data_IF_286671478799
#
_entry.id   IF_286671478799
#
_cell.length_a   1.000
_cell.length_b   1.000
_cell.length_c   1.000
_cell.angle_alpha   90.00
_cell.angle_beta   90.00
_cell.angle_gamma   90.00
#
_symmetry.space_group_name_H-M   'P 1'
#
loop_
_entity.id
_entity.type
_entity.pdbx_description
1 polymer ?
#
# COMPACT_ATOMS: atom_id res chain seq x y z
N UNK A 1 91.90 9.35 49.77
CA UNK A 1 91.18 8.39 49.17
C UNK A 1 90.05 8.62 49.85
N UNK A 2 88.71 8.95 49.37
CA UNK A 2 87.58 8.99 49.87
C UNK A 2 86.69 7.49 49.77
N UNK A 3 86.38 6.56 50.54
CA UNK A 3 85.40 5.31 49.98
C UNK A 3 84.13 5.69 50.60
N UNK A 4 83.61 5.17 49.21
CA UNK A 4 82.13 5.38 49.11
C UNK A 4 81.26 3.83 49.35
N UNK A 5 80.13 3.28 50.24
CA UNK A 5 79.46 3.01 50.45
C UNK A 5 78.05 3.21 49.74
N UNK A 6 77.22 2.06 48.93
CA UNK A 6 76.22 1.56 48.51
C UNK A 6 75.69 0.51 48.67
N UNK A 7 74.82 0.14 49.17
CA UNK A 7 73.99 -1.51 49.23
C UNK A 7 75.27 -2.37 48.95
N UNK A 8 76.22 -2.06 50.33
CA UNK A 8 77.12 -3.07 50.53
C UNK A 8 78.30 -3.19 49.75
N UNK A 9 78.48 -2.14 48.56
CA UNK A 9 79.38 -2.06 47.50
C UNK A 9 80.51 -0.84 47.79
N UNK A 10 81.53 -0.97 47.72
CA UNK A 10 82.52 0.19 48.40
C UNK A 10 82.99 0.55 46.79
N UNK A 11 82.77 1.98 46.65
CA UNK A 11 84.10 2.63 45.30
C UNK A 11 85.05 3.68 46.13
N UNK A 12 85.65 3.90 45.17
CA UNK A 12 86.86 5.04 45.72
C UNK A 12 86.88 6.68 44.91
N UNK A 13 87.20 6.93 45.68
CA UNK A 13 87.32 8.11 44.68
C UNK A 13 88.81 9.22 45.53
N UNK A 14 89.34 9.60 44.73
CA UNK A 14 90.31 10.83 45.27
C UNK A 14 89.58 12.45 45.09
N UNK A 15 90.59 13.04 46.17
CA UNK A 15 90.02 14.43 46.53
C UNK A 15 90.86 15.26 45.62
N UNK A 16 90.48 16.45 45.21
CA UNK A 16 91.18 17.46 44.55
C UNK A 16 92.59 18.63 45.41
N UNK A 17 92.73 19.51 45.35
CA UNK A 17 93.63 20.28 46.47
C UNK A 17 92.85 20.78 46.79
N UNK A 18 91.88 21.22 46.28
CA UNK A 18 90.34 22.00 47.51
C UNK A 18 89.77 20.61 48.73
N UNK A 19 89.87 19.59 48.17
CA UNK A 19 89.33 18.51 49.34
C UNK A 19 87.80 18.20 48.10
N UNK A 20 87.58 18.68 46.87
CA UNK A 20 86.49 17.93 46.80
C UNK A 20 86.50 16.38 46.09
N UNK A 21 85.83 15.82 46.08
CA UNK A 21 85.70 14.49 45.73
C UNK A 21 83.90 14.21 44.63
N UNK A 22 84.68 13.60 43.63
CA UNK A 22 83.70 13.03 42.88
C UNK A 22 83.44 11.56 42.54
N UNK A 23 82.56 10.72 42.69
CA UNK A 23 82.22 9.32 42.11
C UNK A 23 81.53 9.40 41.07
N UNK A 24 81.49 8.09 39.99
CA UNK A 24 80.14 7.44 39.05
C UNK A 24 79.65 5.87 40.06
N UNK A 25 78.85 6.09 39.99
CA UNK A 25 78.62 4.67 40.50
C UNK A 25 77.99 4.18 39.02
N UNK A 26 78.36 2.70 38.57
CA UNK A 26 78.38 1.85 37.30
C UNK A 26 76.66 1.58 37.02
N UNK A 27 76.53 1.67 36.33
CA UNK A 27 74.93 1.66 35.73
C UNK A 27 74.06 0.02 35.98
N UNK A 28 75.18 -0.72 36.10
CA UNK A 28 75.07 -2.43 36.64
C UNK A 28 74.55 -1.58 38.09
N UNK A 29 75.21 -1.54 38.77
CA UNK A 29 75.24 -1.14 40.48
C UNK A 29 74.26 -0.67 40.50
N UNK A 30 73.25 0.58 39.92
CA UNK A 30 72.41 0.93 39.94
C UNK A 30 71.56 0.32 39.59
N UNK A 31 71.32 -0.50 38.23
CA UNK A 31 70.40 -1.36 37.97
C UNK A 31 69.82 -2.28 39.48
N UNK A 32 70.91 -2.64 40.04
CA UNK A 32 70.83 -3.88 41.05
C UNK A 32 69.79 -3.30 42.20
N UNK A 33 70.00 -2.25 42.31
CA UNK A 33 69.12 -1.14 43.63
C UNK A 33 67.58 -1.70 43.49
N UNK A 34 67.24 -2.31 44.34
CA UNK A 34 65.30 -2.18 44.13
C UNK A 34 64.59 -1.35 45.06
N UNK A 35 63.52 -1.18 44.92
CA UNK A 35 63.01 0.23 45.24
C UNK A 35 63.11 0.39 46.87
N UNK A 36 63.44 1.15 47.25
CA UNK A 36 64.69 1.33 49.35
C UNK A 36 65.12 3.20 48.89
N UNK A 37 65.00 3.34 50.61
CA UNK A 37 66.12 4.24 50.92
C UNK A 37 67.31 3.41 51.33
N UNK A 38 68.21 3.83 50.56
CA UNK A 38 69.46 3.44 50.56
C UNK A 38 70.27 4.19 51.56
N UNK A 39 71.66 4.06 52.33
CA UNK A 39 72.41 5.15 52.71
C UNK A 39 73.42 5.03 52.25
N UNK A 40 73.64 6.23 51.19
CA UNK A 40 74.92 6.26 50.91
C UNK A 40 76.27 7.05 51.89
N UNK A 41 77.24 6.40 52.65
CA UNK A 41 78.01 6.79 53.52
C UNK A 41 79.55 6.73 52.35
N UNK A 42 80.11 7.65 53.09
CA UNK A 42 81.64 8.49 52.44
C UNK A 42 82.30 8.41 53.97
N UNK A 43 83.62 7.77 53.70
CA UNK A 43 84.28 8.17 55.05
C UNK A 43 85.90 8.36 53.90
N UNK A 44 86.54 8.70 54.68
CA UNK A 44 88.09 8.99 54.79
C UNK A 44 89.05 9.57 55.58
N UNK A 45 90.04 8.62 55.42
CA UNK A 45 90.76 8.37 56.54
C UNK A 45 92.40 9.19 56.26
N UNK A 46 93.14 10.15 57.05
CA UNK A 46 93.88 11.23 56.80
C UNK A 46 95.21 10.38 56.94
N UNK A 47 96.77 10.76 56.58
CA UNK A 47 97.63 10.04 56.44
C UNK A 47 98.23 9.96 57.98
N UNK A 48 97.41 10.63 59.18
CA UNK A 48 97.70 10.45 60.11
C UNK A 48 96.64 9.01 61.41
N UNK A 49 95.78 8.84 60.26
CA UNK A 49 95.02 7.93 61.00
C UNK A 49 93.96 8.15 61.37
N UNK A 50 93.18 10.07 61.26
CA UNK A 50 91.91 10.29 61.71
C UNK A 50 90.69 10.14 60.81
N UNK A 51 90.02 9.30 61.04
CA UNK A 51 88.70 9.06 60.30
C UNK A 51 87.50 9.93 60.02
N UNK A 52 86.84 10.67 59.13
CA UNK A 52 85.80 11.18 58.89
C UNK A 52 85.04 10.62 58.41
N UNK A 53 83.60 10.43 58.92
CA UNK A 53 82.38 9.80 57.84
C UNK A 53 80.92 10.77 57.06
N UNK A 54 80.73 10.86 56.28
CA UNK A 54 79.36 11.82 56.44
C UNK A 54 78.00 10.49 55.70
N UNK A 55 76.78 10.60 56.27
CA UNK A 55 75.95 9.76 55.49
C UNK A 55 74.64 10.86 54.41
N UNK A 56 73.95 10.21 53.44
CA UNK A 56 73.50 10.69 52.41
C UNK A 56 72.29 10.19 52.58
N UNK A 57 70.84 9.86 52.41
CA UNK A 57 69.90 8.87 51.98
C UNK A 57 69.63 9.33 50.37
N UNK A 58 69.40 8.12 49.72
CA UNK A 58 69.40 7.69 48.46
C UNK A 58 68.02 6.92 48.31
N UNK A 59 66.86 7.41 48.06
CA UNK A 59 65.72 7.21 47.70
C UNK A 59 65.73 6.39 46.03
N UNK A 60 65.47 5.30 45.70
CA UNK A 60 65.25 4.53 44.55
C UNK A 60 64.13 4.15 44.38
N UNK A 61 63.03 4.68 43.57
CA UNK A 61 61.66 4.70 43.09
C UNK A 61 61.56 4.09 41.59
N UNK A 62 61.84 3.32 41.71
CA UNK A 62 61.59 2.75 40.00
C UNK A 62 60.18 2.23 39.46
N UNK A 63 59.46 2.52 40.00
CA UNK A 63 57.79 2.30 40.70
C UNK A 63 57.13 2.86 39.13
N UNK A 64 56.57 2.36 38.21
CA UNK A 64 55.74 3.06 37.06
C UNK A 64 54.20 3.41 37.78
N UNK A 65 54.06 4.69 37.56
CA UNK A 65 52.43 4.76 38.05
C UNK A 65 51.41 4.09 36.93
N UNK A 66 50.38 3.68 37.65
CA UNK A 66 49.47 2.89 36.46
C UNK A 66 48.36 3.87 36.49
N UNK A 67 47.69 4.08 35.01
CA UNK A 67 46.78 4.54 34.50
C UNK A 67 46.01 3.53 33.76
N UNK A 68 44.02 3.85 34.06
CA UNK A 68 42.96 3.64 33.82
C UNK A 68 42.10 4.39 33.00
N UNK A 69 41.24 4.36 31.84
CA UNK A 69 40.96 5.08 31.54
C UNK A 69 39.16 4.08 31.69
N UNK A 70 38.21 4.42 32.32
CA UNK A 70 37.03 4.76 31.98
C UNK A 70 36.33 4.41 30.53
N UNK A 71 35.28 3.71 30.63
CA UNK A 71 34.32 3.39 29.31
C UNK A 71 34.03 4.84 28.97
N UNK A 72 33.71 5.11 28.00
CA UNK A 72 33.59 6.47 27.23
C UNK A 72 32.12 6.31 26.79
N UNK A 73 31.25 7.36 26.92
CA UNK A 73 29.99 7.64 26.11
C UNK A 73 29.22 6.34 26.54
N UNK A 74 29.54 5.42 27.60
CA UNK A 74 28.99 4.68 28.42
C UNK A 74 29.20 3.29 27.96
N UNK A 75 29.39 2.77 26.46
CA UNK A 75 29.60 1.58 25.94
C UNK A 75 30.90 1.43 25.07
N UNK A 76 31.58 2.79 24.81
CA UNK A 76 32.94 2.60 23.93
C UNK A 76 32.67 3.03 22.38
N UNK A 77 31.20 3.32 22.01
CA UNK A 77 30.26 3.78 20.72
C UNK A 77 30.69 5.34 21.09
N UNK A 78 31.06 6.19 20.58
CA UNK A 78 30.56 7.73 20.07
C UNK A 78 29.25 7.45 19.10
N UNK A 79 28.44 8.20 19.16
CA UNK A 79 27.37 8.39 18.15
C UNK A 79 27.08 9.57 18.14
N UNK A 80 26.25 9.85 16.99
CA UNK A 80 26.34 11.21 16.56
C UNK A 80 25.91 12.06 17.56
N UNK A 81 24.82 12.03 18.29
CA UNK A 81 24.52 13.06 19.70
C UNK A 81 25.94 13.12 20.43
N UNK A 82 26.34 12.35 20.83
CA UNK A 82 27.40 12.16 21.82
C UNK A 82 28.39 13.14 21.07
N UNK A 83 28.61 12.61 20.07
CA UNK A 83 30.00 13.41 18.96
C UNK A 83 29.54 15.02 19.22
N UNK A 84 28.41 15.26 18.77
CA UNK A 84 27.49 16.51 18.74
C UNK A 84 27.69 17.47 20.44
N UNK A 85 27.83 16.77 21.41
CA UNK A 85 27.71 17.42 23.03
C UNK A 85 29.34 17.35 23.27
N UNK A 86 30.18 17.26 22.77
CA UNK A 86 31.51 16.76 23.33
C UNK A 86 31.70 15.63 24.52
N UNK A 87 32.85 15.29 24.62
CA UNK A 87 32.79 13.71 25.48
C UNK A 87 34.02 13.87 26.93
N UNK A 88 33.86 13.32 27.88
CA UNK A 88 34.51 13.39 29.03
C UNK A 88 34.86 12.01 29.21
N UNK A 89 36.24 12.34 28.73
CA UNK A 89 37.13 11.15 29.37
C UNK A 89 38.21 10.86 30.80
N UNK A 90 37.86 9.85 31.58
CA UNK A 90 38.06 9.94 32.77
C UNK A 90 38.67 8.76 33.18
N UNK A 91 39.25 8.89 34.50
CA UNK A 91 39.93 7.42 34.86
C UNK A 91 40.22 7.29 35.83
N UNK A 92 41.22 6.99 36.76
CA UNK A 92 41.91 6.25 37.70
C UNK A 92 43.56 6.01 37.85
N UNK A 93 44.48 6.70 38.55
CA UNK A 93 45.80 6.52 38.57
C UNK A 93 46.35 6.20 39.94
N UNK A 94 47.47 5.42 39.60
CA UNK A 94 48.37 4.51 40.83
C UNK A 94 49.79 5.03 40.81
N UNK A 95 50.21 4.97 42.13
CA UNK A 95 51.89 5.64 42.41
C UNK A 95 51.65 7.02 41.79
N UNK A 96 51.06 7.83 41.53
CA UNK A 96 50.98 9.12 41.05
C UNK A 96 50.45 9.74 42.23
N UNK A 97 50.87 11.00 42.69
CA UNK A 97 50.00 12.01 43.43
C UNK A 97 48.60 13.23 42.80
N UNK A 98 47.78 13.85 43.61
CA UNK A 98 47.46 14.75 43.51
C UNK A 98 48.05 16.39 43.05
N UNK A 99 47.53 16.69 41.56
CA UNK A 99 48.63 17.41 41.17
C UNK A 99 49.27 16.84 39.92
N UNK A 100 49.69 16.12 39.92
CA UNK A 100 50.70 15.39 39.21
C UNK A 100 50.03 15.53 37.57
N UNK A 101 50.38 15.59 36.54
CA UNK A 101 49.77 16.01 35.31
C UNK A 101 49.39 14.81 34.20
N UNK A 102 48.23 14.91 34.33
CA UNK A 102 47.76 13.69 33.37
C UNK A 102 47.59 13.84 31.13
N UNK A 103 48.63 13.45 30.83
CA UNK A 103 48.42 13.79 29.19
C UNK A 103 47.61 13.05 28.74
N UNK A 104 46.12 13.06 27.51
CA UNK A 104 45.28 11.93 27.39
C UNK A 104 45.54 12.73 26.06
N UNK A 105 46.10 11.94 25.02
CA UNK A 105 46.25 11.27 23.53
C UNK A 105 44.63 10.68 22.95
N UNK A 106 44.57 11.61 21.72
CA UNK A 106 43.06 10.92 20.74
C UNK A 106 43.34 11.56 19.50
N UNK A 107 43.72 10.70 18.24
CA UNK A 107 43.36 10.93 17.06
C UNK A 107 44.59 12.24 16.67
N UNK A 108 45.40 12.18 17.12
CA UNK A 108 46.36 13.14 17.38
C UNK A 108 46.39 14.22 18.07
N UNK A 109 45.18 14.78 18.56
CA UNK A 109 44.55 15.49 19.74
C UNK A 109 45.23 15.50 21.26
N UNK A 110 46.19 16.37 22.08
CA UNK A 110 46.71 16.05 23.11
C UNK A 110 45.79 17.30 24.23
N UNK A 111 45.41 16.80 25.01
CA UNK A 111 44.60 17.47 26.26
C UNK A 111 45.06 17.30 27.82
N UNK A 112 45.60 17.79 28.06
CA UNK A 112 45.73 17.78 29.94
C UNK A 112 45.02 17.98 30.99
N UNK A 113 45.43 17.33 32.49
CA UNK A 113 44.57 17.72 33.17
C UNK A 113 45.58 17.04 34.24
N UNK A 114 44.93 17.32 35.88
CA UNK A 114 45.54 17.08 36.85
C UNK A 114 44.80 15.93 37.43
N UNK A 115 45.76 15.21 38.41
CA UNK A 115 45.33 14.25 39.17
C UNK A 115 44.30 14.79 40.51
N UNK A 116 43.10 14.76 40.51
CA UNK A 116 42.68 14.90 42.05
C UNK A 116 42.91 14.68 42.98
N UNK A 117 42.20 14.37 44.61
CA UNK A 117 42.97 14.16 45.62
C UNK A 117 42.41 13.26 46.11
N UNK A 118 41.62 11.93 45.01
CA UNK A 118 41.04 10.66 45.13
C UNK A 118 41.49 10.15 43.96
N UNK A 119 42.61 10.46 43.36
CA UNK A 119 43.33 9.87 42.28
C UNK A 119 42.92 9.84 41.45
N UNK A 120 41.57 10.17 41.08
CA UNK A 120 41.01 10.47 39.93
C UNK A 120 41.66 11.12 39.19
N UNK A 121 41.04 11.56 37.68
CA UNK A 121 41.63 12.30 36.67
C UNK A 121 40.38 12.47 35.49
N UNK A 122 40.12 13.87 34.94
CA UNK A 122 39.11 13.52 33.87
C UNK A 122 39.29 15.12 32.65
N UNK A 123 39.06 14.97 31.49
CA UNK A 123 39.52 15.61 30.38
C UNK A 123 38.25 15.64 29.75
N UNK A 124 37.64 17.19 29.03
CA UNK A 124 37.06 17.37 28.21
C UNK A 124 37.45 17.65 27.08
N UNK A 125 37.00 16.42 25.92
CA UNK A 125 37.25 16.24 24.52
C UNK A 125 36.32 17.25 23.81
N UNK A 126 36.32 18.72 23.10
CA UNK A 126 35.69 19.75 22.82
C UNK A 126 35.20 18.65 21.68
N UNK A 127 33.25 18.74 20.76
CA UNK A 127 32.63 18.70 19.89
C UNK A 127 33.70 18.66 19.05
N UNK A 128 34.12 20.32 18.50
CA UNK A 128 34.99 20.34 17.22
C UNK A 128 36.15 19.48 16.99
N UNK A 129 36.56 18.95 18.24
CA UNK A 129 37.89 17.85 18.02
C UNK A 129 37.53 16.80 17.62
N UNK A 130 36.49 16.30 18.15
CA UNK A 130 35.32 15.23 18.03
C UNK A 130 34.78 14.64 16.58
N UNK A 131 34.00 15.91 15.92
CA UNK A 131 33.69 15.68 14.93
C UNK A 131 34.40 15.69 13.89
N UNK A 132 35.57 16.68 13.87
CA UNK A 132 36.68 16.51 13.22
C UNK A 132 38.20 15.21 12.92
N UNK A 133 37.78 13.88 14.19
CA UNK A 133 38.55 12.86 13.49
C UNK A 133 37.61 12.10 12.91
N UNK A 134 36.25 12.22 12.44
CA UNK A 134 35.75 11.01 12.27
C UNK A 134 35.43 10.23 12.45
N UNK A 135 34.49 8.89 11.34
CA UNK A 135 34.03 7.78 11.66
C UNK A 135 35.54 6.57 11.98
N UNK A 136 35.49 5.75 12.96
CA UNK A 136 36.25 4.61 12.54
C UNK A 136 36.83 4.49 14.56
N UNK A 137 37.83 3.40 14.33
CA UNK A 137 38.12 2.78 15.51
C UNK A 137 39.21 3.75 16.35
N UNK A 138 39.42 4.36 17.04
CA UNK A 138 40.37 5.28 17.60
C UNK A 138 40.95 4.83 19.17
N UNK A 139 42.21 4.98 19.46
CA UNK A 139 42.46 4.41 20.76
C UNK A 139 43.13 5.85 21.69
N UNK A 140 42.54 5.94 22.54
CA UNK A 140 42.68 6.72 23.75
C UNK A 140 44.04 6.56 24.59
N UNK A 141 44.92 7.27 24.61
CA UNK A 141 46.07 6.68 25.30
C UNK A 141 46.55 7.83 26.28
N UNK A 142 46.15 7.41 27.74
CA UNK A 142 46.41 8.67 29.02
C UNK A 142 47.92 7.98 29.78
N UNK A 143 48.91 9.01 30.22
CA UNK A 143 49.77 8.93 30.89
C UNK A 143 50.18 10.15 31.83
N UNK A 144 50.94 9.36 32.60
CA UNK A 144 50.94 10.98 33.99
C UNK A 144 52.54 10.19 34.44
N UNK A 145 53.21 11.20 34.84
CA UNK A 145 54.57 11.16 35.08
C UNK A 145 54.28 11.88 36.78
N UNK A 146 55.16 10.66 37.80
CA UNK A 146 54.71 11.26 39.08
C UNK A 146 56.20 12.05 39.51
N UNK A 147 56.23 12.82 40.45
CA UNK A 147 57.19 13.74 41.03
C UNK A 147 58.64 13.01 41.09
N UNK A 148 58.72 11.76 40.84
CA UNK A 148 60.26 11.46 40.54
C UNK A 148 61.03 10.69 39.00
N UNK A 149 59.61 11.15 38.35
CA UNK A 149 60.10 11.23 36.97
C UNK A 149 59.66 10.31 36.36
N UNK A 150 58.89 9.02 36.92
CA UNK A 150 58.76 7.89 36.13
C UNK A 150 57.54 8.04 35.75
N UNK A 151 57.07 7.69 34.56
CA UNK A 151 56.10 7.92 33.89
C UNK A 151 55.34 6.25 33.09
N UNK A 152 53.95 6.33 34.00
CA UNK A 152 53.23 5.53 33.47
C UNK A 152 52.10 5.54 32.12
N UNK A 153 52.02 4.45 31.49
CA UNK A 153 50.36 4.60 30.40
C UNK A 153 49.56 3.72 30.44
N UNK A 154 48.24 3.85 30.07
CA UNK A 154 47.14 3.56 29.65
C UNK A 154 46.29 3.78 28.81
N UNK A 155 46.13 2.63 27.82
CA UNK A 155 44.59 2.79 26.31
C UNK A 155 43.78 2.03 26.68
N UNK A 156 42.84 2.37 25.93
CA UNK A 156 41.42 2.10 25.78
C UNK A 156 40.53 2.79 24.10
N UNK A 157 40.15 1.40 23.81
CA UNK A 157 39.80 1.26 22.49
C UNK A 157 38.14 1.93 22.45
N UNK A 158 38.10 2.88 21.78
CA UNK A 158 36.59 3.57 21.25
C UNK A 158 36.37 3.49 19.28
N UNK A 159 35.10 3.29 19.30
CA UNK A 159 34.36 3.66 17.76
C UNK A 159 34.23 4.69 17.97
N UNK A 160 34.48 6.29 16.76
CA UNK A 160 33.21 7.15 16.45
C UNK A 160 32.26 6.37 15.46
N UNK A 161 31.16 6.41 15.66
CA UNK A 161 30.09 6.52 14.43
C UNK A 161 29.01 7.17 14.54
N UNK A 162 29.39 8.22 13.82
CA UNK A 162 28.43 9.10 13.93
C UNK A 162 27.43 9.42 12.34
N UNK A 163 27.67 8.11 11.97
CA UNK A 163 26.44 7.91 10.56
C UNK A 163 25.27 7.95 10.86
N UNK A 164 24.43 9.29 10.90
CA UNK A 164 22.97 8.61 11.49
C UNK A 164 22.26 7.86 9.68
N UNK A 165 21.36 6.81 10.59
CA UNK A 165 20.55 5.92 9.74
C UNK A 165 19.26 6.55 8.87
N UNK A 166 19.45 5.47 7.55
CA UNK A 166 18.18 6.07 7.13
C UNK A 166 16.69 5.11 6.69
N UNK A 167 15.33 5.26 6.43
CA UNK A 167 14.47 4.41 6.22
C UNK A 167 13.73 5.10 5.08
N UNK A 168 13.06 4.11 4.81
CA UNK A 168 11.72 4.38 3.99
C UNK A 168 10.68 3.68 3.78
N UNK A 169 9.44 3.95 4.01
CA UNK A 169 8.50 2.92 3.51
C UNK A 169 7.69 3.10 2.50
N UNK A 170 7.54 2.02 1.44
CA UNK A 170 7.14 1.54 0.62
C UNK A 170 5.74 2.09 0.13
N UNK A 171 5.18 2.20 -0.92
CA UNK A 171 3.53 2.18 -1.33
C UNK A 171 2.61 1.61 -0.61
N UNK A 172 1.54 1.95 0.21
CA UNK A 172 1.06 0.66 1.06
C UNK A 172 -0.26 0.51 0.34
N UNK A 173 -0.72 -0.77 -0.03
CA UNK A 173 -1.93 -1.68 -0.54
C UNK A 173 -0.91 -1.19 -2.12
N UNK A 174 -0.51 -1.04 -2.71
CA UNK A 174 0.13 -0.18 -4.16
C UNK A 174 -0.20 1.11 -4.33
N UNK A 175 -0.72 1.92 -4.06
CA UNK A 175 -1.33 3.06 -4.40
C UNK A 175 -1.12 3.90 -3.51
N UNK A 176 -1.17 3.51 -1.92
CA UNK A 176 -1.19 4.48 -0.84
C UNK A 176 -2.91 4.36 -0.37
N UNK A 177 -3.76 4.00 -1.04
CA UNK A 177 -5.01 3.78 -0.83
C UNK A 177 -5.55 2.71 -0.21
N UNK A 178 -5.80 2.53 0.69
CA UNK A 178 -7.15 0.93 1.46
C UNK A 178 -8.29 1.11 1.34
N UNK A 179 -8.78 0.91 0.11
CA UNK A 179 -10.12 0.41 -0.38
C UNK A 179 -10.91 -0.28 0.47
N UNK A 180 -12.49 -0.75 -0.11
CA UNK A 180 -13.19 -1.07 1.25
C UNK A 180 -12.70 -2.98 0.83
N UNK A 181 -12.40 -3.22 0.06
CA UNK A 181 -11.47 -4.50 -0.09
C UNK A 181 -10.52 -5.16 0.36
N UNK A 182 -9.57 -4.20 0.40
CA UNK A 182 -8.11 -4.18 1.35
C UNK A 182 -8.59 -3.99 2.50
N UNK A 183 -9.22 -3.20 3.03
CA UNK A 183 -9.97 -3.11 4.57
C UNK A 183 -10.04 -4.03 5.56
N UNK A 184 -10.75 -5.41 4.98
CA UNK A 184 -10.83 -6.27 5.01
C UNK A 184 -9.84 -7.72 5.23
N UNK A 185 -8.83 -7.42 4.54
CA UNK A 185 -8.05 -8.35 4.44
C UNK A 185 -6.53 -8.08 5.28
N UNK A 186 -5.96 -9.21 5.60
CA UNK A 186 -4.40 -8.71 6.27
C UNK A 186 -3.40 -8.19 5.10
N UNK A 187 -2.44 -6.87 5.19
CA UNK A 187 -2.04 -6.12 4.31
C UNK A 187 -0.07 -6.66 5.35
N UNK A 188 0.68 -6.34 4.19
CA UNK A 188 2.20 -6.27 4.46
C UNK A 188 2.64 -4.72 4.33
N UNK A 189 3.09 -4.15 5.08
CA UNK A 189 3.75 -3.14 4.71
C UNK A 189 5.44 -3.18 4.94
N UNK A 190 5.52 -2.78 3.86
CA UNK A 190 7.21 -3.35 3.32
C UNK A 190 8.46 -1.83 3.23
N UNK A 191 9.73 -1.87 3.36
CA UNK A 191 10.32 -0.62 3.20
C UNK A 191 11.86 -1.00 3.25
N UNK A 192 12.96 0.13 2.98
CA UNK A 192 14.19 -0.33 3.37
C UNK A 192 14.61 0.60 4.40
N UNK A 193 16.30 0.15 4.47
CA UNK A 193 16.82 1.26 5.39
C UNK A 193 18.68 1.05 4.76
N UNK A 194 18.92 1.93 5.29
CA UNK A 194 20.92 2.68 5.20
C UNK A 194 21.06 2.58 6.31
N UNK A 195 23.07 2.04 6.42
CA UNK A 195 23.15 2.40 7.73
C UNK A 195 22.74 1.90 9.20
N UNK A 196 21.42 0.65 8.62
CA UNK A 196 21.45 0.05 9.89
C UNK A 196 21.66 -1.78 9.72
N UNK A 197 22.06 -2.35 10.87
CA UNK A 197 22.78 -3.83 10.50
C UNK A 197 21.47 -4.77 10.41
N UNK A 198 22.17 -5.96 10.05
CA UNK A 198 20.91 -7.22 9.87
C UNK A 198 20.52 -6.76 11.46
N UNK A 199 19.11 -7.38 11.04
CA UNK A 199 18.96 -8.14 12.67
C UNK A 199 18.81 -6.63 13.65
N UNK A 200 18.71 -5.54 13.27
CA UNK A 200 18.49 -4.44 13.47
C UNK A 200 17.07 -3.95 13.98
N UNK A 201 16.06 -3.79 14.88
CA UNK A 201 14.83 -3.89 15.63
C UNK A 201 14.32 -2.71 14.82
N UNK A 202 12.98 -2.78 14.30
CA UNK A 202 12.25 -1.60 14.00
C UNK A 202 10.63 -1.56 14.60
N UNK A 203 10.69 -0.88 15.20
CA UNK A 203 9.10 -0.34 15.27
C UNK A 203 8.32 0.27 14.48
N UNK A 204 7.22 -0.16 14.11
CA UNK A 204 5.92 0.20 13.08
C UNK A 204 4.90 0.74 13.67
N UNK A 205 4.45 1.87 13.68
CA UNK A 205 3.18 2.48 14.11
C UNK A 205 2.54 2.81 13.08
N UNK A 206 0.94 2.08 13.55
CA UNK A 206 -0.29 2.87 12.32
C UNK A 206 -1.34 2.49 13.20
N UNK A 207 -2.13 3.56 13.38
CA UNK A 207 -3.39 4.15 13.92
C UNK A 207 -3.04 3.66 15.61
N UNK A 208 -1.89 3.96 16.10
CA UNK A 208 -1.80 3.92 17.66
C UNK A 208 -1.21 2.51 17.82
N UNK A 209 -1.41 1.33 16.77
CA UNK A 209 -0.75 -0.19 17.37
C UNK A 209 0.73 -0.32 16.58
N UNK A 210 1.05 -0.62 17.86
CA UNK A 210 2.71 -1.11 17.48
C UNK A 210 2.96 -1.83 17.16
N UNK A 211 3.93 -2.52 16.05
CA UNK A 211 4.49 -3.48 15.63
C UNK A 211 5.68 -4.24 15.13
N UNK A 212 6.27 -4.71 15.75
CA UNK A 212 7.64 -5.04 15.50
C UNK A 212 8.52 -5.75 14.43
N UNK A 213 9.41 -5.55 14.01
CA UNK A 213 10.14 -6.03 12.79
C UNK A 213 11.73 -6.14 12.72
N UNK A 214 12.42 -6.36 11.86
CA UNK A 214 13.69 -6.62 11.65
C UNK A 214 14.43 -6.07 10.49
N UNK A 215 15.46 -5.70 10.21
CA UNK A 215 15.83 -5.91 8.92
C UNK A 215 16.75 -6.71 8.72
N UNK A 216 16.30 -7.22 7.27
CA UNK A 216 17.11 -7.89 6.17
C UNK A 216 18.38 -7.40 5.99
N UNK A 217 19.41 -9.06 5.46
CA UNK A 217 20.66 -8.69 5.20
C UNK A 217 20.78 -8.12 3.75
N UNK A 218 19.58 -7.89 2.77
CA UNK A 218 19.44 -6.91 1.74
C UNK A 218 19.04 -5.48 2.02
N UNK A 219 19.24 -4.75 3.35
CA UNK A 219 18.41 -3.92 4.28
C UNK A 219 16.68 -3.45 3.98
N UNK A 220 16.37 -4.20 3.48
CA UNK A 220 15.09 -4.53 3.76
C UNK A 220 14.02 -4.75 5.04
N UNK A 221 12.79 -4.31 5.16
CA UNK A 221 12.46 -4.91 6.09
C UNK A 221 10.61 -4.46 5.69
N UNK A 222 9.98 -5.97 6.13
CA UNK A 222 8.57 -6.03 6.03
C UNK A 222 7.72 -6.44 7.40
N UNK A 223 6.31 -5.97 7.49
CA UNK A 223 5.73 -6.19 8.69
C UNK A 223 4.32 -6.44 8.28
N UNK A 224 3.80 -7.88 8.90
CA UNK A 224 2.47 -8.37 8.45
C UNK A 224 1.61 -7.83 9.46
N UNK A 225 0.38 -7.19 9.17
CA UNK A 225 -0.65 -6.15 9.59
C UNK A 225 -2.22 -7.44 9.45
N UNK A 226 -2.25 -7.28 10.79
CA UNK A 226 -3.61 -8.92 10.47
C UNK A 226 -4.94 -7.67 10.35
N UNK A 227 -6.05 -8.72 9.32
CA UNK A 227 -6.90 -8.41 9.05
C UNK A 227 -7.70 -7.53 9.57
N UNK A 228 -7.73 -8.22 11.06
CA UNK A 228 -8.87 -7.66 11.96
C UNK A 228 -8.28 -6.37 12.64
N UNK A 229 -6.88 -6.15 12.47
CA UNK A 229 -6.13 -4.36 12.57
C UNK A 229 -6.96 -3.99 11.60
N UNK A 230 -6.43 -3.87 10.42
CA UNK A 230 -6.87 -3.27 9.08
C UNK A 230 -8.17 -2.82 9.27
N UNK A 231 -9.13 -3.43 9.32
CA UNK A 231 -10.64 -3.58 9.79
C UNK A 231 -10.58 -2.52 10.64
N UNK A 232 -9.91 -2.93 11.64
CA UNK A 232 -10.28 -1.49 12.97
C UNK A 232 -10.02 0.09 12.07
N UNK A 233 -9.29 0.63 11.33
CA UNK A 233 -8.57 1.46 10.77
C UNK A 233 -10.19 2.61 9.98
N UNK A 234 -9.87 3.65 10.46
CA UNK A 234 -10.81 4.59 10.27
C UNK A 234 -10.70 5.34 8.74
N UNK A 235 -12.00 5.09 8.12
CA UNK A 235 -12.04 6.19 7.56
C UNK A 235 -11.27 7.45 6.70
N UNK A 236 -10.53 7.46 6.06
CA UNK A 236 -9.42 8.95 6.05
C UNK A 236 -7.87 8.90 6.23
N UNK A 237 -7.51 9.56 6.54
CA UNK A 237 -5.96 10.04 6.43
C UNK A 237 -5.23 8.99 7.23
N UNK A 238 -3.99 8.20 7.41
CA UNK A 238 -3.48 7.60 8.31
C UNK A 238 -2.02 7.79 8.17
N UNK A 239 -1.43 7.24 9.05
CA UNK A 239 0.43 7.21 8.70
C UNK A 239 1.02 6.23 8.95
N UNK A 240 2.06 5.46 8.54
CA UNK A 240 2.51 4.70 8.86
C UNK A 240 3.94 5.31 9.47
N UNK A 241 4.25 5.01 10.80
CA UNK A 241 5.23 5.63 11.08
C UNK A 241 6.70 4.67 11.79
N UNK A 242 7.61 4.62 11.39
CA UNK A 242 8.83 3.51 11.49
C UNK A 242 9.85 4.29 12.15
N UNK A 243 10.66 3.57 13.47
CA UNK A 243 11.46 4.09 14.02
C UNK A 243 12.12 3.29 14.76
N UNK A 244 13.47 3.40 14.24
CA UNK A 244 14.92 2.47 15.18
C UNK A 244 16.02 2.89 15.37
N UNK A 245 17.36 2.27 15.47
CA UNK A 245 18.28 2.72 15.88
C UNK A 245 19.64 1.46 15.60
N UNK A 246 20.65 2.55 14.86
CA UNK A 246 21.77 1.39 14.82
C UNK A 246 22.65 1.25 15.88
N UNK A 247 23.46 0.47 15.64
CA UNK A 247 24.31 -0.38 16.37
C UNK A 247 25.13 0.58 17.46
N UNK A 248 25.55 1.60 17.03
CA UNK A 248 25.90 3.20 17.77
C UNK A 248 24.88 3.93 18.16
N UNK A 249 23.62 3.27 18.35
CA UNK A 249 22.67 4.27 18.94
C UNK A 249 22.01 5.24 18.22
N UNK A 250 22.15 5.52 17.22
CA UNK A 250 21.70 6.44 16.06
C UNK A 250 20.72 6.38 15.96
N UNK A 251 19.42 7.24 16.60
CA UNK A 251 18.42 6.74 15.89
C UNK A 251 17.80 7.28 14.69
N UNK A 252 16.63 6.43 14.42
CA UNK A 252 15.97 6.93 12.54
C UNK A 252 14.91 6.88 12.81
N UNK A 253 13.80 7.21 12.41
CA UNK A 253 12.58 7.20 11.86
C UNK A 253 12.26 8.15 10.58
N UNK A 254 11.29 7.77 9.99
CA UNK A 254 10.37 8.36 8.79
C UNK A 254 8.58 8.17 9.10
N UNK A 255 8.26 8.47 8.44
CA UNK A 255 6.26 8.79 8.33
C UNK A 255 6.06 8.69 6.73
N UNK A 256 5.32 7.98 6.70
CA UNK A 256 4.79 7.72 5.13
C UNK A 256 3.06 8.02 4.88
N UNK A 257 2.38 8.58 4.59
CA UNK A 257 0.64 9.13 4.78
C UNK A 257 0.14 7.95 3.90
N UNK A 258 -1.06 7.20 3.82
CA UNK A 258 -1.68 6.90 3.42
C UNK A 258 -3.15 7.18 3.66
N UNK A 259 -3.98 7.01 2.46
CA UNK A 259 -5.30 7.15 2.94
C UNK A 259 -6.66 6.06 2.89
N UNK A 260 -7.07 5.80 4.25
CA UNK A 260 -8.29 4.91 4.08
C UNK A 260 -9.43 5.36 3.36
N UNK A 261 -9.87 4.83 2.57
CA UNK A 261 -11.14 5.16 1.64
C UNK A 261 -12.30 3.97 1.46
N UNK A 262 -13.37 3.95 2.06
CA UNK A 262 -13.74 3.64 2.54
C UNK A 262 -15.97 3.95 1.82
N UNK A 263 -15.49 4.69 0.87
CA UNK A 263 -16.67 5.54 0.20
C UNK A 263 -17.75 4.47 -0.36
N UNK A 264 -18.83 4.39 -0.22
CA UNK A 264 -20.02 2.92 -0.65
C UNK A 264 -20.13 3.60 -1.95
N UNK A 265 -19.79 2.83 -2.99
CA UNK A 265 -19.80 3.04 -4.48
C UNK A 265 -21.09 2.37 -4.87
N UNK A 266 -22.38 2.36 -5.88
CA UNK A 266 -22.95 1.98 -6.56
C UNK A 266 -23.41 2.26 -7.69
N UNK A 267 -24.28 1.43 -8.78
CA UNK A 267 -24.29 1.36 -10.08
C UNK A 267 -25.43 0.86 -10.11
N UNK A 268 -26.45 1.24 -10.92
CA UNK A 268 -27.79 0.60 -11.32
C UNK A 268 -28.05 0.83 -13.31
N UNK A 269 -28.44 -0.13 -13.63
CA UNK A 269 -29.37 -0.14 -14.74
C UNK A 269 -30.68 0.00 -14.97
N UNK A 270 -31.01 0.85 -16.09
CA UNK A 270 -31.98 1.52 -16.23
C UNK A 270 -32.69 0.21 -17.11
N UNK A 271 -34.15 0.56 -17.19
CA UNK A 271 -35.19 -0.43 -18.40
C UNK A 271 -34.94 -0.76 -19.61
N UNK A 272 -34.49 -1.94 -20.09
CA UNK A 272 -33.67 -2.08 -21.60
C UNK A 272 -34.68 -1.81 -22.53
N UNK A 273 -34.71 -1.47 -23.56
CA UNK A 273 -35.96 -1.41 -24.52
C UNK A 273 -36.89 -0.54 -24.22
N UNK A 274 -37.10 0.09 -23.35
CA UNK A 274 -38.31 0.62 -22.84
C UNK A 274 -38.82 0.03 -21.95
N UNK A 275 -39.08 -1.57 -22.02
CA UNK A 275 -40.19 -2.37 -21.43
C UNK A 275 -39.77 -3.83 -20.78
N UNK A 276 -38.22 -4.17 -20.87
CA UNK A 276 -37.67 -5.12 -20.90
C UNK A 276 -37.82 -6.29 -21.45
N UNK A 277 -38.35 -6.10 -22.98
CA UNK A 277 -38.59 -6.74 -24.01
C UNK A 277 -38.09 -6.22 -25.17
N UNK A 278 -36.75 -6.85 -25.96
CA UNK A 278 -36.39 -6.66 -27.38
C UNK A 278 -37.53 -7.69 -28.48
N UNK A 279 -37.67 -6.71 -28.71
CA UNK A 279 -39.11 -6.94 -30.28
C UNK A 279 -38.07 -7.27 -31.52
N UNK A 280 -39.04 -7.73 -32.54
CA UNK A 280 -38.41 -8.05 -33.73
C UNK A 280 -38.00 -6.46 -34.46
N UNK A 281 -38.68 -5.18 -34.46
CA UNK A 281 -38.40 -4.03 -34.77
C UNK A 281 -37.29 -3.48 -34.06
N UNK A 282 -37.19 -3.25 -32.51
CA UNK A 282 -36.30 -2.97 -32.05
C UNK A 282 -34.60 -4.08 -31.90
N UNK A 283 -35.05 -5.19 -32.25
CA UNK A 283 -33.77 -5.74 -32.40
C UNK A 283 -33.01 -5.30 -33.83
N UNK A 284 -33.49 -5.14 -34.65
CA UNK A 284 -33.36 -3.75 -35.99
C UNK A 284 -32.97 -2.98 -35.79
N UNK A 285 -32.59 -2.29 -35.33
CA UNK A 285 -32.00 -0.72 -34.71
C UNK A 285 -31.23 -0.65 -33.20
N UNK A 286 -30.12 0.34 -33.87
CA UNK A 286 -29.34 0.38 -32.61
C UNK A 286 -30.00 0.48 -30.92
N UNK A 287 -29.40 -0.19 -29.86
CA UNK A 287 -29.95 0.10 -28.74
C UNK A 287 -29.14 0.92 -27.73
N UNK A 288 -29.58 1.74 -27.04
CA UNK A 288 -28.77 2.50 -25.71
C UNK A 288 -29.24 1.77 -24.12
N UNK A 289 -27.77 1.22 -24.14
CA UNK A 289 -28.42 0.83 -22.78
C UNK A 289 -27.36 1.84 -21.36
N UNK A 290 -28.09 2.26 -20.84
CA UNK A 290 -27.99 3.24 -19.55
C UNK A 290 -28.14 2.95 -18.33
N UNK A 291 -27.73 3.74 -16.93
CA UNK A 291 -28.03 3.59 -15.38
C UNK A 291 -27.43 5.18 -15.16
N UNK A 292 -26.70 4.42 -13.76
CA UNK A 292 -26.64 5.56 -13.04
C UNK A 292 -25.45 4.74 -11.48
N UNK A 293 -24.48 5.99 -11.52
CA UNK A 293 -23.37 5.14 -10.02
C UNK A 293 -23.51 6.26 -9.14
N UNK A 294 -23.36 6.31 -7.93
CA UNK A 294 -23.04 6.63 -6.62
C UNK A 294 -21.88 6.46 -6.26
N UNK A 295 -21.12 7.40 -5.61
CA UNK A 295 -19.54 7.37 -5.06
C UNK A 295 -19.20 7.03 -5.89
N UNK A 296 -18.71 7.15 -7.28
CA UNK A 296 -17.81 6.58 -8.63
C UNK A 296 -17.45 8.37 -9.39
N UNK A 297 -16.30 8.61 -9.49
CA UNK A 297 -15.62 9.65 -10.24
C UNK A 297 -16.26 9.75 -11.36
N UNK A 298 -16.57 11.27 -11.89
CA UNK A 298 -16.58 11.32 -13.33
C UNK A 298 -15.31 10.78 -14.67
N UNK A 299 -15.48 9.80 -15.08
CA UNK A 299 -14.36 9.51 -16.50
C UNK A 299 -14.07 8.07 -15.91
N UNK A 300 -14.66 7.54 -14.98
CA UNK A 300 -14.27 6.17 -14.66
C UNK A 300 -15.17 4.74 -15.40
N UNK A 301 -14.55 3.87 -15.99
CA UNK A 301 -15.45 2.90 -16.89
C UNK A 301 -16.26 2.07 -16.59
N UNK A 302 -17.13 2.32 -16.93
CA UNK A 302 -18.55 1.33 -16.71
C UNK A 302 -18.06 0.15 -17.64
N UNK A 303 -17.95 -1.16 -17.51
CA UNK A 303 -17.84 -2.34 -17.99
C UNK A 303 -19.38 -3.36 -17.76
N UNK A 304 -19.83 -3.31 -19.42
CA UNK A 304 -21.25 -3.75 -19.62
C UNK A 304 -21.17 -5.04 -20.65
N UNK A 305 -21.46 -6.01 -20.06
CA UNK A 305 -21.78 -7.59 -20.62
C UNK A 305 -23.57 -7.51 -20.47
N UNK A 306 -23.50 -7.42 -22.01
CA UNK A 306 -24.83 -7.91 -22.58
C UNK A 306 -24.47 -8.92 -24.09
N UNK A 307 -25.56 -10.00 -24.13
CA UNK A 307 -25.43 -10.98 -25.05
C UNK A 307 -24.07 -12.04 -25.04
N UNK A 308 -23.52 -11.99 -24.13
CA UNK A 308 -22.17 -12.08 -24.24
C UNK A 308 -20.73 -11.87 -24.89
N UNK A 309 -21.06 -9.92 -24.77
CA UNK A 309 -20.27 -9.61 -25.73
C UNK A 309 -20.25 -8.26 -24.25
N UNK A 310 -18.80 -7.61 -24.65
CA UNK A 310 -18.61 -6.76 -23.42
C UNK A 310 -18.38 -5.28 -23.98
N UNK A 311 -19.20 -4.59 -23.51
CA UNK A 311 -19.07 -2.74 -24.45
C UNK A 311 -18.82 -2.04 -22.77
N UNK A 312 -17.93 -0.64 -23.34
CA UNK A 312 -17.80 0.58 -22.03
C UNK A 312 -18.03 1.63 -22.26
N UNK A 313 -18.66 2.37 -21.31
CA UNK A 313 -18.84 3.58 -20.96
C UNK A 313 -17.76 4.21 -20.25
N UNK A 314 -17.95 5.85 -20.20
CA UNK A 314 -17.45 6.33 -18.90
C UNK A 314 -18.17 6.77 -18.54
N UNK A 315 -18.29 7.03 -17.00
CA UNK A 315 -19.55 7.69 -16.23
C UNK A 315 -19.09 9.50 -16.05
N UNK A 316 -20.51 10.14 -16.77
CA UNK A 316 -20.51 10.93 -16.51
C UNK A 316 -20.60 12.22 -15.35
N UNK A 317 -20.26 13.64 -15.31
CA UNK A 317 -20.14 14.13 -14.09
C UNK A 317 -21.40 14.36 -13.48
N UNK A 318 -22.53 14.51 -13.48
CA UNK A 318 -23.73 14.06 -13.10
C UNK A 318 -24.25 12.38 -12.52
N UNK A 319 -23.23 11.25 -12.72
CA UNK A 319 -23.22 9.93 -12.20
C UNK A 319 -23.89 9.47 -13.41
N UNK A 320 -24.34 9.63 -14.21
CA UNK A 320 -25.08 9.00 -15.75
C UNK A 320 -23.99 7.90 -16.54
N UNK A 321 -24.37 7.22 -16.83
CA UNK A 321 -23.43 6.73 -17.88
C UNK A 321 -24.81 5.76 -19.06
N UNK A 322 -23.95 5.58 -20.37
CA UNK A 322 -24.61 5.17 -21.57
C UNK A 322 -23.67 4.65 -22.50
N UNK A 323 -23.91 3.45 -23.02
CA UNK A 323 -23.44 2.76 -24.02
C UNK A 323 -24.76 2.13 -25.56
N UNK A 324 -24.21 2.17 -26.16
CA UNK A 324 -24.88 2.10 -27.63
C UNK A 324 -24.41 0.33 -28.42
N UNK A 325 -24.82 -0.53 -28.08
CA UNK A 325 -25.26 -1.78 -28.48
C UNK A 325 -25.59 -1.83 -30.26
N UNK A 326 -24.75 -2.09 -31.17
CA UNK A 326 -25.14 -1.85 -32.51
C UNK A 326 -26.42 -2.84 -32.81
N UNK A 327 -27.35 -2.70 -33.79
CA UNK A 327 -28.44 -3.56 -33.75
C UNK A 327 -27.23 -4.94 -34.68
N UNK A 328 -26.59 -4.93 -35.39
CA UNK A 328 -25.90 -6.03 -35.84
C UNK A 328 -25.75 -7.24 -34.24
N UNK A 329 -25.26 -6.69 -33.39
CA UNK A 329 -25.11 -7.42 -32.42
C UNK A 329 -26.15 -7.89 -31.30
N UNK A 330 -27.41 -7.28 -31.63
CA UNK A 330 -28.78 -7.46 -31.18
C UNK A 330 -29.46 -8.70 -31.84
N UNK A 331 -29.28 -8.14 -33.43
CA UNK A 331 -29.88 -9.01 -34.35
C UNK A 331 -29.61 -11.19 -34.20
N UNK A 332 -28.26 -11.00 -33.53
CA UNK A 332 -27.31 -12.45 -33.59
C UNK A 332 -28.53 -13.01 -31.73
N UNK A 333 -29.49 -11.88 -30.92
CA UNK A 333 -29.33 -12.80 -29.91
C UNK A 333 -30.87 -13.97 -29.65
N UNK A 334 -30.55 -14.89 -29.17
CA UNK A 334 -31.91 -15.78 -29.22
C UNK A 334 -33.15 -15.02 -28.54
N UNK A 335 -34.25 -15.57 -29.08
CA UNK A 335 -35.51 -15.49 -28.12
C UNK A 335 -35.16 -16.31 -26.66
N UNK A 336 -36.09 -15.63 -25.57
CA UNK A 336 -36.06 -15.70 -24.63
C UNK A 336 -35.18 -14.81 -23.40
N UNK A 337 -35.53 -15.41 -22.13
CA UNK A 337 -34.99 -14.71 -21.29
C UNK A 337 -33.46 -14.05 -21.05
N UNK A 338 -32.75 -12.99 -20.45
CA UNK A 338 -31.20 -12.83 -20.59
C UNK A 338 -31.26 -11.74 -19.76
N UNK A 339 -30.38 -11.50 -19.05
CA UNK A 339 -29.56 -10.55 -18.24
C UNK A 339 -28.48 -9.86 -19.06
N UNK A 340 -28.34 -8.20 -18.47
CA UNK A 340 -27.37 -7.43 -19.22
C UNK A 340 -26.64 -7.44 -17.10
N UNK A 341 -25.53 -6.97 -17.26
CA UNK A 341 -24.30 -6.66 -16.24
C UNK A 341 -23.71 -6.12 -16.52
N UNK A 342 -23.30 -4.71 -14.97
CA UNK A 342 -22.44 -3.65 -15.36
C UNK A 342 -21.80 -3.88 -14.02
N UNK A 343 -20.46 -3.15 -14.47
CA UNK A 343 -19.59 -2.83 -13.44
C UNK A 343 -18.79 -1.80 -13.31
N UNK A 344 -18.03 -1.30 -12.76
CA UNK A 344 -17.67 -0.04 -12.08
C UNK A 344 -16.70 0.00 -10.98
N UNK A 345 -15.71 0.51 -11.17
CA UNK A 345 -14.93 1.39 -9.99
C UNK A 345 -14.41 2.38 -9.72
N UNK A 346 -13.82 2.65 -8.71
CA UNK A 346 -13.87 4.18 -8.06
C UNK A 346 -12.37 4.15 -8.65
N UNK A 347 -11.73 5.43 -8.71
CA UNK A 347 -9.95 5.47 -8.65
C UNK A 347 -9.88 5.01 -7.45
N UNK A 348 -10.21 5.34 -6.32
CA UNK A 348 -9.60 4.09 -5.00
C UNK A 348 -10.16 2.58 -4.56
N UNK A 349 -10.37 1.92 -6.09
CA UNK A 349 -10.50 0.68 -6.17
C UNK A 349 -11.75 -0.12 -6.00
N UNK A 350 -12.71 0.68 -4.96
CA UNK A 350 -14.06 0.32 -4.33
C UNK A 350 -14.81 0.07 -5.84
N UNK A 351 -15.36 -1.26 -5.48
CA UNK A 351 -16.23 -1.63 -6.57
C UNK A 351 -17.43 -2.08 -6.87
N UNK A 352 -18.62 -1.64 -7.44
CA UNK A 352 -19.90 -2.10 -7.52
C UNK A 352 -20.27 -2.72 -8.78
N UNK A 353 -21.22 -3.67 -8.84
CA UNK A 353 -21.93 -4.73 -10.21
C UNK A 353 -23.33 -4.58 -9.82
N UNK A 354 -23.96 -4.64 -10.82
CA UNK A 354 -25.61 -4.52 -11.08
C UNK A 354 -25.92 -5.92 -12.29
N UNK A 355 -27.06 -6.46 -12.23
CA UNK A 355 -27.66 -7.17 -12.77
C UNK A 355 -29.15 -6.63 -13.49
N UNK A 356 -29.42 -6.54 -14.36
CA UNK A 356 -30.64 -6.20 -14.81
C UNK A 356 -31.46 -7.37 -15.61
N UNK A 357 -32.55 -7.76 -15.58
CA UNK A 357 -33.08 -8.72 -16.57
C UNK A 357 -33.81 -8.30 -17.30
N UNK A 358 -33.87 -9.28 -18.81
CA UNK A 358 -34.61 -8.54 -20.07
C UNK A 358 -34.81 -9.54 -20.97
N UNK A 359 -35.89 -9.72 -21.50
CA UNK A 359 -36.35 -10.90 -22.62
C UNK A 359 -36.16 -9.88 -24.33
N UNK A 360 -35.84 -11.23 -24.50
CA UNK A 360 -36.06 -11.59 -26.58
C UNK A 360 -37.46 -11.83 -26.98
N UNK A 361 -37.96 -11.13 -27.72
CA UNK A 361 -39.49 -12.08 -28.36
C UNK A 361 -38.87 -11.24 -29.79
N UNK A 362 -38.98 -12.17 -30.86
CA UNK A 362 -38.75 -11.33 -32.33
C UNK A 362 -39.43 -12.36 -33.13
N UNK A 363 -40.65 -12.91 -32.47
CA UNK A 363 -40.65 -13.94 -33.38
C UNK A 363 -42.69 -13.44 -33.61
N UNK A 364 -42.72 -13.09 -34.75
CA UNK A 364 -44.17 -12.61 -35.21
C UNK A 364 -44.96 -13.74 -34.85
N UNK A 365 -46.20 -13.42 -34.01
CA UNK A 365 -47.57 -14.21 -34.09
C UNK A 365 -48.50 -14.86 -35.10
N UNK A 366 -48.61 -15.93 -35.58
CA UNK A 366 -49.04 -16.58 -36.61
C UNK A 366 -50.25 -16.19 -36.48
N UNK A 367 -51.68 -15.67 -37.61
CA UNK A 367 -52.54 -15.19 -37.68
C UNK A 367 -53.30 -16.28 -38.82
N UNK A 368 -54.29 -16.39 -38.54
CA UNK A 368 -55.34 -17.16 -40.05
C UNK A 368 -56.80 -16.50 -40.06
N UNK A 369 -57.44 -16.60 -41.03
CA UNK A 369 -58.61 -16.16 -41.15
C UNK A 369 -59.06 -17.83 -42.13
N UNK A 370 -60.57 -18.05 -40.97
CA UNK A 370 -60.83 -19.10 -41.43
C UNK A 370 -62.02 -18.94 -42.17
N UNK A 371 -62.38 -20.05 -43.14
CA UNK A 371 -64.23 -19.59 -44.59
C UNK A 371 -64.85 -19.15 -43.86
N UNK A 372 -64.86 -17.77 -44.81
CA UNK A 372 -66.07 -16.86 -44.49
C UNK A 372 -67.39 -17.17 -45.06
N UNK A 373 -68.20 -16.72 -44.32
CA UNK A 373 -69.93 -17.28 -44.78
C UNK A 373 -69.97 -18.47 -45.31
N UNK A 374 -69.22 -19.54 -44.70
CA UNK A 374 -69.48 -21.15 -45.03
C UNK A 374 -68.61 -21.43 -46.36
N UNK A 375 -68.60 -20.53 -47.57
CA UNK A 375 -67.85 -20.97 -48.94
C UNK A 375 -67.10 -19.87 -49.51
N UNK A 376 -66.67 -18.75 -48.93
CA UNK A 376 -66.05 -17.41 -48.79
C UNK A 376 -67.01 -16.72 -49.83
N UNK A 377 -68.33 -16.95 -50.03
CA UNK A 377 -69.37 -15.89 -51.13
C UNK A 377 -70.38 -15.42 -50.40
N UNK A 378 -69.87 -14.06 -49.69
CA UNK A 378 -71.31 -13.88 -49.31
C UNK A 378 -72.56 -13.30 -50.39
N UNK A 379 -73.57 -14.00 -50.42
CA UNK A 379 -74.88 -14.18 -50.87
C UNK A 379 -75.77 -12.41 -50.50
N UNK A 380 -76.96 -12.88 -50.50
CA UNK A 380 -78.10 -11.38 -50.70
C UNK A 380 -78.97 -12.00 -49.37
N UNK A 381 -78.46 -12.87 -48.79
CA UNK A 381 -79.33 -13.94 -47.33
C UNK A 381 -78.75 -13.56 -46.19
N UNK A 382 -77.27 -13.98 -46.21
CA UNK A 382 -75.69 -13.59 -45.45
C UNK A 382 -75.73 -12.26 -45.29
N UNK A 383 -75.56 -11.06 -46.24
CA UNK A 383 -75.66 -10.08 -45.92
C UNK A 383 -76.88 -9.76 -45.57
N UNK A 384 -77.71 -9.89 -45.38
CA UNK A 384 -79.02 -9.35 -44.05
C UNK A 384 -79.15 -9.71 -43.00
N UNK A 385 -77.64 -10.44 -42.34
CA UNK A 385 -77.18 -11.03 -40.85
C UNK A 385 -75.86 -10.49 -40.89
N UNK A 386 -75.70 -10.32 -39.16
CA UNK A 386 -74.49 -10.26 -38.82
C UNK A 386 -73.71 -11.42 -39.53
N UNK A 387 -72.39 -10.91 -39.97
CA UNK A 387 -71.62 -12.26 -40.16
C UNK A 387 -70.41 -12.02 -39.48
N UNK A 388 -70.02 -13.36 -39.24
CA UNK A 388 -68.87 -14.13 -38.14
C UNK A 388 -67.85 -14.04 -38.93
N UNK A 389 -66.61 -13.26 -38.46
CA UNK A 389 -65.00 -13.72 -39.00
C UNK A 389 -64.46 -14.07 -37.87
N UNK A 390 -63.70 -14.99 -37.99
CA UNK A 390 -63.13 -15.55 -36.95
C UNK A 390 -62.13 -16.70 -37.64
N UNK A 391 -60.90 -16.74 -36.53
CA UNK A 391 -59.42 -17.44 -37.45
C UNK A 391 -59.16 -18.02 -36.08
N UNK A 392 -57.46 -18.16 -36.14
CA UNK A 392 -56.63 -18.49 -34.79
C UNK A 392 -55.41 -17.84 -35.08
N UNK A 393 -54.91 -17.41 -34.04
CA UNK A 393 -53.35 -16.66 -33.66
C UNK A 393 -52.93 -17.38 -32.69
N UNK A 394 -51.31 -17.24 -32.59
CA UNK A 394 -50.70 -17.67 -31.81
C UNK A 394 -49.76 -16.43 -30.83
N UNK A 395 -50.69 -14.94 -31.22
CA UNK A 395 -50.54 -14.15 -30.24
C UNK A 395 -51.30 -14.63 -29.13
N UNK A 396 -50.99 -14.03 -27.30
CA UNK A 396 -51.37 -14.51 -26.24
C UNK A 396 -52.97 -13.77 -25.96
N UNK A 397 -53.34 -15.09 -25.25
CA UNK A 397 -54.81 -14.34 -24.50
C UNK A 397 -54.75 -12.75 -24.59
N UNK A 398 -56.51 -12.38 -25.00
CA UNK A 398 -56.10 -10.57 -24.68
C UNK A 398 -55.86 -10.44 -25.54
N UNK A 399 -55.08 -10.28 -26.78
CA UNK A 399 -54.52 -9.44 -27.98
C UNK A 399 -55.41 -9.34 -29.05
N UNK A 400 -55.56 -7.83 -29.17
CA UNK A 400 -56.67 -7.42 -30.05
C UNK A 400 -56.95 -7.36 -31.39
N UNK A 401 -57.04 -8.59 -32.18
CA UNK A 401 -57.11 -8.80 -32.99
C UNK A 401 -58.10 -7.88 -34.32
N UNK A 402 -57.55 -6.91 -35.18
CA UNK A 402 -58.16 -6.34 -36.15
C UNK A 402 -58.04 -6.41 -37.36
N UNK A 403 -59.90 -6.72 -37.79
CA UNK A 403 -59.98 -7.40 -39.05
C UNK A 403 -60.38 -6.19 -39.76
N UNK A 404 -60.53 -5.93 -40.98
CA UNK A 404 -60.60 -4.77 -41.91
C UNK A 404 -61.18 -5.49 -43.41
N UNK A 405 -62.37 -4.53 -43.43
CA UNK A 405 -62.99 -5.15 -44.75
C UNK A 405 -63.61 -3.86 -45.34
N UNK A 406 -63.43 -3.72 -46.68
CA UNK A 406 -63.74 -2.26 -47.84
C UNK A 406 -63.73 -1.14 -46.71
N UNK A 407 -62.28 -1.08 -46.00
CA UNK A 407 -61.61 -0.11 -45.20
C UNK A 407 -62.55 0.33 -43.76
N UNK A 408 -63.42 -0.87 -43.63
CA UNK A 408 -64.13 -0.50 -42.35
C UNK A 408 -62.99 -1.34 -41.03
N UNK A 409 -63.27 -0.85 -39.99
CA UNK A 409 -61.76 -2.02 -39.06
C UNK A 409 -63.52 -2.50 -38.00
N UNK A 410 -62.98 -4.03 -37.76
CA UNK A 410 -63.22 -4.71 -36.90
C UNK A 410 -62.91 -5.80 -35.43
N UNK A 411 -62.89 -5.45 -34.65
CA UNK A 411 -61.97 -6.00 -33.49
C UNK A 411 -62.32 -7.07 -31.91
N UNK A 412 -61.75 -8.12 -32.31
CA UNK A 412 -61.75 -9.03 -31.41
C UNK A 412 -60.64 -9.60 -30.72
N UNK A 413 -60.79 -10.40 -29.39
CA UNK A 413 -59.98 -10.14 -28.38
C UNK A 413 -59.35 -12.12 -29.32
N UNK A 414 -58.34 -12.26 -29.20
CA UNK A 414 -57.53 -13.71 -28.55
C UNK A 414 -58.00 -14.36 -27.69
N UNK A 415 -58.60 -15.83 -27.71
CA UNK A 415 -59.29 -16.73 -26.55
C UNK A 415 -58.10 -17.15 -26.15
N UNK A 416 -58.44 -18.26 -24.74
CA UNK A 416 -57.45 -18.58 -24.36
C UNK A 416 -57.11 -19.94 -25.39
N UNK A 417 -57.81 -20.66 -26.44
CA UNK A 417 -57.26 -21.95 -27.37
C UNK A 417 -56.77 -21.25 -28.56
N UNK A 418 -56.68 -20.08 -28.53
CA UNK A 418 -56.07 -19.38 -29.40
C UNK A 418 -56.81 -18.54 -30.62
N UNK A 419 -57.82 -18.63 -30.47
CA UNK A 419 -59.05 -18.33 -31.57
C UNK A 419 -59.41 -17.20 -31.36
N UNK A 420 -60.14 -16.54 -32.33
CA UNK A 420 -60.53 -15.36 -32.64
C UNK A 420 -61.74 -14.98 -33.43
N UNK A 421 -62.36 -13.90 -33.03
CA UNK A 421 -63.75 -13.51 -33.75
C UNK A 421 -64.24 -12.03 -33.94
N UNK A 422 -64.50 -11.94 -34.69
CA UNK A 422 -65.49 -10.53 -35.16
C UNK A 422 -66.28 -10.55 -35.91
N UNK A 423 -67.74 -10.06 -35.33
CA UNK A 423 -69.26 -9.48 -35.61
C UNK A 423 -69.11 -8.06 -37.12
N UNK A 424 -69.29 -8.63 -38.06
CA UNK A 424 -69.41 -7.04 -38.95
C UNK A 424 -71.30 -7.42 -39.30
N UNK A 425 -71.40 -5.79 -38.91
CA UNK A 425 -72.59 -6.08 -38.94
C UNK A 425 -73.12 -6.01 -40.25
N UNK A 426 -74.71 -6.23 -40.34
CA UNK A 426 -75.47 -5.99 -41.91
C UNK A 426 -75.67 -4.89 -42.87
N UNK A 427 -75.84 -3.76 -41.80
CA UNK A 427 -75.27 -2.16 -42.53
C UNK A 427 -74.27 -1.89 -43.05
N UNK A 428 -72.95 -2.97 -42.84
CA UNK A 428 -71.74 -2.11 -43.84
C UNK A 428 -71.52 -3.62 -44.68
N UNK A 429 -72.26 -4.97 -44.15
CA UNK A 429 -72.30 -5.92 -45.63
C UNK A 429 -73.27 -5.15 -46.72
N UNK A 430 -74.69 -4.89 -46.78
CA UNK A 430 -75.19 -4.43 -47.24
C UNK A 430 -74.99 -2.86 -48.22
N UNK A 431 -73.51 -2.69 -47.99
CA UNK A 431 -72.76 -1.36 -48.42
C UNK A 431 -71.51 -1.88 -49.91
N UNK A 432 -71.55 -3.15 -49.46
CA UNK A 432 -70.69 -4.05 -50.10
C UNK A 432 -71.18 -4.57 -52.26
N UNK A 433 -70.50 -4.41 -52.98
CA UNK A 433 -70.97 -4.53 -54.13
C UNK A 433 -70.86 -5.90 -54.61
N UNK A 434 -71.64 -6.44 -55.44
CA UNK A 434 -70.95 -7.67 -56.42
C UNK A 434 -69.80 -7.62 -56.58
N UNK A 435 -68.89 -8.01 -56.35
CA UNK A 435 -66.58 -8.21 -56.51
C UNK A 435 -65.96 -8.83 -55.53
N UNK A 436 -64.87 -8.58 -55.89
CA UNK A 436 -64.09 -9.85 -55.17
C UNK A 436 -63.59 -8.36 -53.72
N UNK A 437 -63.61 -8.78 -52.40
CA UNK A 437 -62.56 -8.34 -51.36
C UNK A 437 -62.00 -8.76 -50.66
N UNK A 438 -60.69 -7.93 -50.38
CA UNK A 438 -59.99 -8.73 -49.54
C UNK A 438 -60.09 -8.39 -47.70
N UNK A 439 -60.33 -9.12 -47.13
CA UNK A 439 -60.69 -9.44 -45.80
C UNK A 439 -59.00 -9.57 -45.06
N UNK A 440 -58.44 -8.06 -44.48
CA UNK A 440 -57.42 -8.77 -43.66
C UNK A 440 -57.16 -8.52 -42.76
N UNK A 441 -56.49 -9.29 -41.76
CA UNK A 441 -56.40 -9.31 -39.89
C UNK A 441 -54.92 -8.86 -39.61
N UNK A 442 -54.66 -8.14 -38.56
CA UNK A 442 -53.46 -7.72 -38.18
C UNK A 442 -54.21 -8.26 -36.19
N UNK A 443 -52.89 -8.61 -35.62
CA UNK A 443 -52.57 -8.86 -34.11
C UNK A 443 -51.47 -8.56 -33.86
N UNK A 444 -51.18 -7.94 -32.82
CA UNK A 444 -49.67 -7.56 -32.24
C UNK A 444 -49.85 -8.83 -31.22
N UNK A 445 -48.43 -9.42 -30.90
CA UNK A 445 -48.15 -10.20 -29.48
C UNK A 445 -47.77 -9.49 -28.17
N UNK A 446 -47.71 -9.73 -27.26
CA UNK A 446 -47.66 -9.00 -26.23
C UNK A 446 -46.31 -7.87 -26.13
N UNK A 447 -45.23 -8.48 -26.81
CA UNK A 447 -43.87 -7.92 -27.05
C UNK A 447 -44.13 -6.53 -28.40
N UNK A 448 -44.82 -6.81 -28.85
CA UNK A 448 -45.60 -5.59 -29.70
C UNK A 448 -44.90 -5.75 -31.14
N UNK A 449 -44.64 -8.20 -31.38
CA UNK A 449 -44.50 -8.02 -32.97
C UNK A 449 -45.87 -7.98 -33.94
N UNK A 450 -45.77 -7.54 -34.87
CA UNK A 450 -47.25 -7.69 -35.63
C UNK A 450 -47.03 -9.12 -36.97
N UNK A 451 -48.35 -9.84 -36.67
CA UNK A 451 -49.31 -10.56 -36.90
C UNK A 451 -49.72 -10.58 -38.25
N UNK A 452 -50.15 -10.69 -39.25
CA UNK A 452 -51.23 -10.54 -40.17
C UNK A 452 -51.74 -11.93 -41.00
N UNK A 453 -52.92 -11.41 -41.64
CA UNK A 453 -53.66 -12.53 -42.34
C UNK A 453 -54.40 -11.39 -43.20
N UNK A 454 -54.37 -12.37 -44.60
CA UNK A 454 -55.72 -11.72 -45.48
C UNK A 454 -56.41 -13.19 -46.04
N UNK A 455 -57.75 -13.13 -46.48
CA UNK A 455 -58.37 -14.13 -47.35
C UNK A 455 -59.40 -13.15 -48.18
N UNK A 456 -60.12 -14.02 -49.52
CA UNK A 456 -60.82 -13.48 -49.97
C UNK A 456 -62.07 -13.45 -49.98
N UNK A 457 -62.92 -12.60 -50.44
CA UNK A 457 -64.30 -12.74 -49.70
C UNK A 457 -64.89 -12.73 -51.32
N UNK A 458 -65.23 -13.16 -52.11
CA UNK A 458 -66.78 -12.65 -53.39
C UNK A 458 -67.68 -12.66 -52.64
N UNK A 459 -68.36 -11.40 -53.34
CA UNK A 459 -69.61 -10.85 -52.86
C UNK A 459 -70.58 -10.95 -54.33
N UNK A 460 -71.64 -11.65 -53.97
CA UNK A 460 -72.84 -11.91 -54.83
C UNK A 460 -74.13 -11.52 -54.66
N UNK A 461 -74.59 -10.50 -54.54
CA UNK A 461 -75.82 -10.62 -54.01
C UNK A 461 -76.51 -10.26 -54.72
N UNK A 462 -76.97 -10.88 -56.47
CA UNK A 462 -77.09 -10.46 -57.42
C UNK A 462 -78.29 -11.71 -57.68
N UNK A 463 -79.27 -11.66 -57.82
CA UNK A 463 -80.14 -12.26 -57.77
C UNK A 463 -80.55 -13.37 -59.56
N UNK A 464 -80.41 -14.31 -59.76
CA UNK A 464 -81.00 -15.04 -60.90
C UNK A 464 -82.18 -14.66 -61.64
N UNK A 465 -82.04 -14.23 -62.48
CA UNK A 465 -83.57 -13.91 -63.37
C UNK A 465 -84.00 -15.03 -63.89
N UNK A 466 -85.25 -15.69 -63.50
CA UNK A 466 -85.99 -16.54 -63.97
C UNK A 466 -87.17 -15.92 -64.50
N UNK A 467 -87.48 -16.42 -65.80
CA UNK A 467 -88.32 -16.52 -66.87
C UNK A 467 -89.09 -17.69 -67.39
N UNK A 468 -90.34 -17.59 -67.37
CA UNK A 468 -90.99 -18.54 -67.68
C UNK A 468 -91.74 -18.46 -68.77
N UNK A 469 -91.19 -18.70 -69.83
CA UNK A 469 -91.77 -18.82 -71.49
C UNK A 469 -93.50 -19.25 -71.00
N UNK A 470 -94.52 -18.65 -71.86
CA UNK A 470 -95.37 -18.66 -72.39
C UNK A 470 -95.41 -19.93 -72.99
N UNK A 471 -96.13 -21.08 -72.65
CA UNK A 471 -96.39 -22.39 -72.80
C UNK A 471 -97.75 -22.58 -73.55
N UNK A 472 -97.69 -22.18 -75.67
CA UNK A 472 -98.90 -22.49 -75.81
C UNK A 472 -99.75 -23.14 -76.10
#
# INVERSE_FOLDING_TARGET
EVTVTLNGHNYSATTDAAGNWTLTVPVSDLAALGQANYTVSASATSAAGNTASSQANLLVDSGLPGVTINTVAGDDIINAAEAGAGQTISGQVTGAAAGDTVTVTLGGNTYTTTVQSNLSWSVTVPTADLQALGNGDLTITASVTNANGNTGSGSRDITIDANLPGLRVDTVAGDDIVNSIEHGQALVITGGSSGLNAGAVLTVTINSVAYSTTVQADGSWSVGIPAANVSAWPAGPLTVEVAGQSSAGNPVSVSHPFTVDLTAVAISINTVASDDVINAAEKGTDLTLSGSTSGIESGQTVTVTFGGKTYTASVAANGSWSVNVPAADLATLPDGAANVQASVSSASGNSASATHAYSVDASAPTLTINTIASDDILNAAEAGSPLTISGTSTAETGQTVTVTLNGATYSGNVQADGSWSVSVPPSALGALTTSNYTVSATVNDKAGNPGSASHNLAVDTTAPVLTINTVA
#
